data_IF_845268834275
#
_entry.id   IF_845268834275
#
_cell.length_a   1.000
_cell.length_b   1.000
_cell.length_c   1.000
_cell.angle_alpha   90.00
_cell.angle_beta   90.00
_cell.angle_gamma   90.00
#
_symmetry.space_group_name_H-M   'P 1'
#
loop_
_entity.id
_entity.type
_entity.pdbx_description
1 polymer ?
#
# COMPACT_ATOMS: atom_id res chain seq x y z
N UNK A 1 11.90 -0.60 0.98
CA UNK A 1 10.80 0.24 1.10
C UNK A 1 9.82 -0.59 1.69
N UNK A 2 8.90 -0.07 2.43
CA UNK A 2 7.47 -0.91 3.47
C UNK A 2 6.91 -1.25 2.15
N UNK A 3 6.48 -0.19 1.32
CA UNK A 3 5.83 -0.34 -0.19
C UNK A 3 5.64 -1.47 -0.83
N UNK A 4 6.99 -1.77 -1.05
CA UNK A 4 7.70 -2.92 -1.31
C UNK A 4 7.20 -4.10 -1.14
N UNK A 5 7.32 -4.61 0.47
CA UNK A 5 7.12 -5.62 1.19
C UNK A 5 5.22 -5.63 0.79
N UNK A 6 4.75 -4.68 0.74
CA UNK A 6 2.85 -4.24 0.38
C UNK A 6 2.69 -5.27 -0.75
N UNK A 7 3.02 -4.77 -1.36
CA UNK A 7 3.09 -5.66 -2.95
C UNK A 7 3.29 -6.66 -3.16
N UNK A 8 4.18 -7.04 -2.47
CA UNK A 8 5.45 -8.86 -2.15
C UNK A 8 4.13 -9.69 -1.53
N UNK A 9 3.84 -9.03 -0.90
CA UNK A 9 2.81 -9.81 -0.32
C UNK A 9 1.35 -9.90 -0.92
N UNK A 10 0.62 -8.96 -1.27
CA UNK A 10 -0.56 -8.99 -2.53
C UNK A 10 -0.24 -10.16 -3.67
N UNK A 11 0.93 -10.37 -4.15
CA UNK A 11 1.71 -10.97 -5.01
C UNK A 11 1.79 -11.89 -4.08
N UNK A 12 2.18 -12.65 -3.10
CA UNK A 12 2.60 -13.85 -2.83
C UNK A 12 0.55 -14.51 -2.51
N UNK A 13 -0.01 -13.72 -2.00
CA UNK A 13 -1.19 -13.98 -1.85
C UNK A 13 -2.45 -14.80 -3.42
N UNK A 14 -2.17 -13.46 -4.35
CA UNK A 14 -2.62 -13.84 -5.20
C UNK A 14 -2.17 -14.64 -6.14
N UNK A 15 -0.66 -15.14 -6.38
CA UNK A 15 -0.49 -16.62 -6.91
C UNK A 15 -0.50 -18.02 -6.13
N UNK A 16 -1.00 -17.58 -4.69
CA UNK A 16 -1.66 -18.94 -3.98
C UNK A 16 -3.43 -19.19 -4.50
N UNK A 17 -3.91 -18.09 -4.72
CA UNK A 17 -5.05 -18.40 -4.44
C UNK A 17 -5.91 -17.46 -5.06
N UNK A 18 -5.88 -16.83 -6.12
CA UNK A 18 -6.56 -16.41 -6.99
C UNK A 18 -6.06 -17.23 -8.84
N UNK A 19 -6.80 -17.35 -9.54
CA UNK A 19 -6.59 -17.20 -10.70
C UNK A 19 -7.73 -16.83 -12.23
N UNK A 20 -7.21 -16.95 -13.62
CA UNK A 20 -7.63 -16.21 -14.57
C UNK A 20 -7.55 -14.47 -13.89
N UNK A 21 -8.84 -13.71 -14.33
CA UNK A 21 -8.49 -12.02 -14.35
C UNK A 21 -8.29 -12.07 -12.98
N UNK A 22 -8.78 -12.67 -11.58
CA UNK A 22 -8.31 -12.12 -10.65
C UNK A 22 -6.67 -12.11 -10.40
N UNK A 23 -6.25 -13.29 -10.70
CA UNK A 23 -5.09 -13.20 -10.55
C UNK A 23 -4.55 -11.81 -11.53
N UNK A 24 -4.50 -11.69 -12.22
CA UNK A 24 -3.93 -10.48 -13.63
C UNK A 24 -4.08 -9.05 -12.52
N UNK A 25 -5.43 -9.25 -12.58
CA UNK A 25 -5.52 -7.70 -11.81
C UNK A 25 -4.45 -7.44 -10.20
N UNK A 26 -5.00 -8.35 -9.39
CA UNK A 26 -4.02 -8.58 -7.84
C UNK A 26 -2.42 -8.45 -8.41
N UNK A 27 -1.93 -8.97 -9.41
CA UNK A 27 -0.50 -9.10 -10.11
C UNK A 27 -0.43 -7.41 -10.08
N UNK A 28 -1.02 -6.36 -11.00
CA UNK A 28 -1.41 -5.20 -10.93
C UNK A 28 -1.16 -4.49 -10.01
N UNK A 29 -2.13 -4.58 -9.56
CA UNK A 29 -2.10 -4.23 -8.10
C UNK A 29 -1.37 -4.27 -7.38
N UNK A 30 -0.58 -5.44 -6.88
CA UNK A 30 0.53 -5.45 -6.18
C UNK A 30 1.92 -4.53 -6.65
N UNK A 31 1.98 -3.96 -7.56
CA UNK A 31 3.48 -2.88 -8.11
C UNK A 31 2.84 -1.73 -7.94
N UNK A 32 1.30 -1.20 -8.11
CA UNK A 32 1.18 0.10 -8.41
C UNK A 32 1.86 0.67 -6.87
N UNK A 33 1.97 0.21 -5.74
CA UNK A 33 2.03 0.91 -4.84
C UNK A 33 3.77 1.37 -4.57
N UNK A 34 4.27 0.73 -5.22
CA UNK A 34 5.75 0.73 -5.49
C UNK A 34 6.52 1.67 -6.30
N UNK A 35 5.52 1.70 -7.42
CA UNK A 35 5.59 2.59 -8.39
C UNK A 35 5.11 4.01 -8.14
N UNK A 36 4.25 4.05 -7.20
CA UNK A 36 3.60 5.60 -6.90
C UNK A 36 4.62 5.87 -5.65
N UNK A 37 5.24 5.21 -5.02
CA UNK A 37 6.51 5.17 -4.05
C UNK A 37 7.61 6.12 -4.89
N UNK A 38 7.90 5.58 -5.96
CA UNK A 38 8.99 6.08 -7.24
C UNK A 38 8.44 7.37 -7.54
N UNK A 39 7.24 7.41 -8.00
CA UNK A 39 6.48 8.79 -8.48
C UNK A 39 7.11 9.74 -7.23
N UNK A 40 6.81 9.55 -6.36
CA UNK A 40 7.65 10.52 -4.98
C UNK A 40 8.78 11.07 -4.97
N UNK A 41 9.47 10.52 -5.56
CA UNK A 41 10.35 10.73 -5.27
C UNK A 41 11.02 11.62 -6.10
N UNK A 42 10.53 11.58 -7.00
CA UNK A 42 10.54 12.68 -8.35
C UNK A 42 9.58 14.22 -7.96
N UNK A 43 8.73 14.01 -7.00
CA UNK A 43 7.94 15.09 -6.34
C UNK A 43 8.68 16.40 -5.66
N UNK A 44 8.49 17.17 -5.46
CA UNK A 44 8.69 18.09 -4.37
C UNK A 44 8.72 17.56 -3.15
N UNK A 45 9.83 17.90 -2.26
CA UNK A 45 9.84 16.71 -1.05
C UNK A 45 8.17 16.90 -0.27
N UNK A 46 8.18 17.90 -0.06
CA UNK A 46 6.42 18.32 0.60
C UNK A 46 5.28 17.22 -0.31
N UNK A 47 5.42 17.23 -1.48
CA UNK A 47 4.19 16.53 -2.31
C UNK A 47 4.33 15.45 -2.51
N UNK A 48 5.67 15.19 -2.41
CA UNK A 48 5.96 13.49 -2.19
C UNK A 48 5.82 12.66 -1.24
N UNK A 49 6.20 13.60 0.01
CA UNK A 49 5.51 13.47 1.39
C UNK A 49 3.57 12.82 1.28
N UNK A 50 3.35 13.91 0.80
CA UNK A 50 1.65 13.89 0.95
C UNK A 50 1.45 12.62 -0.30
N UNK A 51 1.85 12.27 -1.02
CA UNK A 51 1.75 11.46 -1.81
C UNK A 51 1.59 10.03 -1.08
N UNK A 52 2.57 9.58 -0.53
CA UNK A 52 3.61 9.13 0.34
C UNK A 52 1.96 8.64 1.61
N UNK A 53 1.51 9.52 1.93
CA UNK A 53 0.81 9.87 3.33
C UNK A 53 -0.56 9.09 2.43
N UNK A 54 -1.12 9.58 1.41
CA UNK A 54 -2.50 9.31 0.55
C UNK A 54 -2.81 7.91 0.55
N UNK A 55 -1.61 7.29 -0.46
CA UNK A 55 -1.06 5.77 -0.34
C UNK A 55 -1.28 4.93 0.60
N UNK A 56 -0.21 5.10 1.64
CA UNK A 56 -0.01 4.25 2.98
C UNK A 56 -1.88 4.30 3.28
N UNK A 57 -2.86 5.22 3.33
CA UNK A 57 -3.48 5.73 3.99
C UNK A 57 -4.85 4.89 3.17
N UNK A 58 -4.74 4.39 1.97
CA UNK A 58 -5.37 3.79 1.01
C UNK A 58 -4.96 2.28 0.55
N UNK A 59 -3.87 1.83 0.99
CA UNK A 59 -3.40 0.66 0.62
C UNK A 59 -4.20 -0.67 1.99
N UNK A 60 -4.52 -0.21 2.97
CA UNK A 60 -6.24 -1.02 3.59
C UNK A 60 -6.99 -1.59 2.66
N UNK A 61 -7.45 -0.75 1.85
CA UNK A 61 -8.88 -0.75 1.07
C UNK A 61 -8.42 -2.44 0.44
N UNK A 62 -7.65 -2.12 -0.50
CA UNK A 62 -7.07 -3.37 -1.06
C UNK A 62 -6.75 -4.80 -0.25
N UNK A 63 -6.03 -4.74 1.45
CA UNK A 63 -6.21 -5.28 2.30
C UNK A 63 -7.38 -5.73 2.68
N UNK A 64 -8.23 -5.29 2.50
CA UNK A 64 -9.88 -5.53 3.20
C UNK A 64 -10.69 -6.31 1.71
N UNK A 65 -10.18 -5.79 1.08
CA UNK A 65 -10.56 -6.70 -0.30
C UNK A 65 -9.97 -7.97 -0.47
N UNK A 66 -8.95 -8.06 -0.13
CA UNK A 66 -8.29 -9.11 -0.39
C UNK A 66 -8.68 -10.55 0.78
N UNK A 67 -8.93 -9.49 2.11
CA UNK A 67 -9.86 -10.28 3.23
C UNK A 67 -10.73 -10.94 2.65
N UNK A 68 -11.80 -9.90 1.81
CA UNK A 68 -13.30 -10.32 1.47
C UNK A 68 -13.54 -11.50 0.51
N UNK A 69 -11.94 -11.57 -0.32
CA UNK A 69 -12.03 -12.80 -1.65
C UNK A 69 -11.61 -14.06 -0.94
N UNK A 70 -11.25 -14.14 0.67
CA UNK A 70 -10.71 -14.91 1.21
C UNK A 70 -9.38 -15.59 0.62
N UNK A 71 -8.59 -14.43 -0.09
CA UNK A 71 -7.49 -15.01 0.24
C UNK A 71 -6.09 -14.44 1.49
N UNK A 72 -6.74 -13.20 1.72
CA UNK A 72 -6.25 -12.96 3.26
C UNK A 72 -6.44 -13.63 4.63
N UNK A 73 -5.84 -13.99 5.40
CA UNK A 73 -5.94 -14.53 6.58
C UNK A 73 -7.14 -13.17 7.54
N UNK A 74 -7.42 -13.74 8.49
CA UNK A 74 -8.02 -12.53 9.52
C UNK A 74 -7.50 -11.27 10.28
N UNK A 75 -6.39 -12.24 10.49
CA UNK A 75 -5.10 -11.29 10.88
C UNK A 75 -4.49 -10.55 10.30
N UNK A 76 -4.58 -10.65 9.13
CA UNK A 76 -4.00 -9.73 8.29
C UNK A 76 -4.31 -8.19 8.25
N UNK A 77 -5.79 -7.85 8.07
CA UNK A 77 -5.97 -6.61 8.25
C UNK A 77 -5.89 -6.20 9.64
N UNK A 78 -5.90 -6.61 10.70
CA UNK A 78 -5.47 -6.53 12.22
C UNK A 78 -4.45 -5.67 12.69
N UNK A 79 -3.18 -6.31 11.54
CA UNK A 79 -1.71 -6.25 11.32
C UNK A 79 -1.78 -4.98 11.05
N UNK A 80 -2.17 -4.64 9.47
CA UNK A 80 -2.04 -4.07 8.26
C UNK A 80 -2.64 -2.45 8.49
N UNK A 81 -3.57 -2.73 9.40
CA UNK A 81 -4.52 -1.30 9.59
C UNK A 81 -3.73 -0.21 10.25
N UNK A 82 -2.99 -0.36 11.51
CA UNK A 82 -2.69 0.26 12.36
C UNK A 82 -1.09 0.33 11.66
N UNK A 83 -0.37 -0.53 11.28
CA UNK A 83 0.69 -0.18 10.07
C UNK A 83 0.56 0.95 9.67
N UNK A 84 -0.04 1.11 8.33
CA UNK A 84 -0.65 1.85 7.18
C UNK A 84 -0.97 3.39 7.85
N UNK A 85 -1.91 3.07 8.45
CA UNK A 85 -2.34 4.91 9.55
C UNK A 85 -1.79 5.22 9.87
N UNK A 86 -0.56 4.40 11.12
CA UNK A 86 0.86 4.94 11.44
C UNK A 86 1.84 5.46 10.29
N UNK A 87 2.22 4.84 9.50
CA UNK A 87 2.67 5.43 8.53
C UNK A 87 2.50 6.58 7.34
N UNK A 88 1.01 6.56 7.37
CA UNK A 88 0.06 8.09 6.51
C UNK A 88 0.60 9.22 7.47
N UNK A 89 -0.30 8.87 8.88
CA UNK A 89 0.48 10.20 9.86
C UNK A 89 1.63 10.22 9.86
N UNK A 90 2.58 9.74 9.74
CA UNK A 90 4.15 10.27 9.52
C UNK A 90 5.10 10.80 8.65
N UNK A 91 3.94 10.22 7.70
CA UNK A 91 4.69 11.16 6.25
C UNK A 91 3.43 12.31 6.13
N UNK A 92 2.75 12.69 6.91
CA UNK A 92 1.67 13.77 6.55
C UNK A 92 2.68 14.45 7.20
N UNK A 93 3.06 14.39 8.83
CA UNK A 93 3.53 15.54 9.92
C UNK A 93 5.14 15.96 8.99
N UNK A 94 5.63 14.57 8.59
CA UNK A 94 6.94 14.99 7.88
C UNK A 94 6.88 16.28 6.31
N UNK A 95 5.35 16.14 5.97
CA UNK A 95 4.70 17.19 5.21
C UNK A 95 4.85 18.10 5.41
N UNK A 96 3.93 18.31 6.62
CA UNK A 96 4.15 19.51 7.24
C UNK A 96 5.11 20.17 7.69
N UNK A 97 6.08 19.48 7.94
CA UNK A 97 7.31 20.22 8.25
C UNK A 97 8.18 20.63 7.15
N UNK A 98 8.42 20.02 6.24
CA UNK A 98 8.85 20.59 5.01
C UNK A 98 8.57 21.61 3.98
N UNK A 99 7.60 22.46 5.31
CA UNK A 99 7.27 24.17 4.96
C UNK A 99 7.82 24.72 5.75
N UNK A 100 8.92 24.44 6.85
CA UNK A 100 8.99 25.51 7.65
C UNK A 100 10.90 25.81 7.10
#
# INVERSE_FOLDING_TARGET
>A
MIASFIGGAWWGLAANRAEGAALTRWLVLSVLPMLVAWVALLLPAQAGLLLLAVIFALLPLADRAAQAASMAPAWWWRLRLPLSLLMACLHGVAAGMALQ
#
